data_IF_813171428067
#
_entry.id   IF_813171428067
#
_cell.length_a   1.000
_cell.length_b   1.000
_cell.length_c   1.000
_cell.angle_alpha   90.00
_cell.angle_beta   90.00
_cell.angle_gamma   90.00
#
_symmetry.space_group_name_H-M   'P 1'
#
loop_
_entity.id
_entity.type
_entity.pdbx_description
1 polymer ?
#
# COMPACT_ATOMS: atom_id res chain seq x y z
N UNK A 1 -16.10 -60.30 24.54
CA UNK A 1 -17.08 -58.58 24.28
C UNK A 1 -16.50 -57.35 24.89
N UNK A 2 -15.57 -57.86 26.40
CA UNK A 2 -15.17 -56.52 26.69
C UNK A 2 -13.90 -56.61 26.01
N UNK A 3 -13.04 -57.15 25.07
CA UNK A 3 -11.61 -56.70 24.49
C UNK A 3 -12.31 -55.73 23.38
N UNK A 4 -13.02 -56.24 21.84
CA UNK A 4 -13.43 -55.69 21.08
C UNK A 4 -14.27 -54.10 21.53
N UNK A 5 -14.48 -54.01 22.14
CA UNK A 5 -14.76 -52.71 22.62
C UNK A 5 -13.43 -51.97 22.97
N UNK A 6 -12.82 -52.40 23.76
CA UNK A 6 -11.48 -51.47 24.32
C UNK A 6 -10.23 -51.41 22.83
N UNK A 7 -10.67 -52.55 22.45
CA UNK A 7 -9.81 -51.94 20.74
C UNK A 7 -10.82 -50.76 19.67
N UNK A 8 -12.02 -51.02 19.53
CA UNK A 8 -12.98 -50.19 19.10
C UNK A 8 -12.40 -48.43 19.64
N UNK A 9 -12.58 -48.16 20.89
CA UNK A 9 -12.27 -47.29 21.65
C UNK A 9 -11.03 -46.26 21.78
N UNK A 10 -9.94 -47.25 21.41
CA UNK A 10 -8.82 -47.23 21.33
C UNK A 10 -8.49 -46.76 19.41
N UNK A 11 -9.44 -47.47 18.81
CA UNK A 11 -9.19 -47.01 17.40
C UNK A 11 -9.53 -45.82 17.17
N UNK A 12 -10.99 -45.36 18.23
CA UNK A 12 -11.41 -43.96 17.98
C UNK A 12 -10.43 -42.61 18.34
N UNK A 13 -10.18 -43.02 19.56
CA UNK A 13 -9.11 -42.43 20.12
C UNK A 13 -7.88 -41.65 19.35
N UNK A 14 -7.34 -42.95 18.57
CA UNK A 14 -6.54 -42.39 17.66
C UNK A 14 -6.76 -41.75 16.57
N UNK A 15 -7.97 -42.10 16.01
CA UNK A 15 -8.48 -41.18 15.13
C UNK A 15 -8.91 -39.59 15.14
N UNK A 16 -9.28 -39.10 16.83
CA UNK A 16 -9.47 -38.01 17.47
C UNK A 16 -8.42 -37.52 17.74
N UNK A 17 -7.03 -37.88 17.98
CA UNK A 17 -6.11 -37.21 18.57
C UNK A 17 -5.52 -36.50 16.80
N UNK A 18 -5.61 -37.57 15.54
CA UNK A 18 -4.58 -37.29 14.57
C UNK A 18 -5.41 -36.22 13.56
N UNK A 19 -6.81 -36.37 13.86
CA UNK A 19 -7.77 -35.42 13.36
C UNK A 19 -7.19 -34.48 13.87
N UNK A 20 -7.32 -33.87 15.35
CA UNK A 20 -6.94 -32.25 16.20
C UNK A 20 -5.74 -32.34 16.13
N UNK A 21 -4.48 -32.83 16.17
CA UNK A 21 -2.88 -32.76 15.34
C UNK A 21 -3.43 -32.28 13.57
N UNK A 22 -3.78 -32.48 13.32
CA UNK A 22 -3.88 -32.05 11.53
C UNK A 22 -4.57 -30.63 11.53
N UNK A 23 -5.94 -30.46 12.16
CA UNK A 23 -6.17 -29.08 12.16
C UNK A 23 -5.20 -28.38 13.46
N UNK A 24 -4.69 -28.83 14.13
CA UNK A 24 -3.38 -27.56 14.92
C UNK A 24 -2.46 -27.26 14.17
N UNK A 25 -1.93 -28.33 13.50
CA UNK A 25 -0.92 -28.21 11.80
C UNK A 25 -1.76 -27.37 10.97
N UNK A 26 -2.58 -27.35 10.77
CA UNK A 26 -3.21 -26.51 9.35
C UNK A 26 -3.32 -25.14 9.85
N UNK A 27 -4.04 -24.75 11.14
CA UNK A 27 -3.97 -23.40 11.55
C UNK A 27 -2.52 -22.78 11.81
N UNK A 28 -1.57 -23.52 12.52
CA UNK A 28 -0.49 -22.78 12.62
C UNK A 28 0.29 -22.85 10.91
N UNK A 29 0.48 -23.85 10.06
CA UNK A 29 0.92 -23.32 8.79
C UNK A 29 -0.27 -22.09 8.22
N UNK A 30 -1.67 -21.65 8.29
CA UNK A 30 -1.94 -20.77 8.06
C UNK A 30 -1.60 -19.22 8.95
N UNK A 31 -1.71 -19.58 9.64
CA UNK A 31 -0.92 -18.16 11.06
C UNK A 31 0.43 -17.93 10.23
N UNK A 32 1.60 -18.69 9.82
CA UNK A 32 2.63 -18.64 9.69
C UNK A 32 2.61 -18.19 8.47
N UNK A 33 2.23 -18.73 7.21
CA UNK A 33 1.55 -17.80 6.28
C UNK A 33 1.38 -16.45 6.34
N UNK A 34 0.16 -16.21 7.25
CA UNK A 34 -0.20 -15.09 7.26
C UNK A 34 0.75 -13.89 7.51
N UNK A 35 1.66 -14.51 8.64
CA UNK A 35 2.95 -13.69 9.10
C UNK A 35 3.85 -13.34 8.31
N UNK A 36 4.29 -14.32 7.23
CA UNK A 36 5.51 -14.33 6.23
C UNK A 36 5.01 -13.49 4.93
N UNK A 37 3.59 -13.43 4.66
CA UNK A 37 3.37 -13.03 3.23
C UNK A 37 2.79 -11.50 3.45
N UNK A 38 3.74 -10.59 3.65
CA UNK A 38 3.43 -9.11 3.33
C UNK A 38 3.07 -8.97 2.14
N UNK A 39 1.46 -8.72 2.34
CA UNK A 39 0.95 -8.29 0.93
C UNK A 39 1.10 -7.27 0.51
N UNK A 40 1.12 -6.94 -0.99
CA UNK A 40 1.03 -5.64 -1.62
C UNK A 40 0.34 -4.32 -1.08
N UNK A 41 -0.74 -4.45 0.13
CA UNK A 41 -1.18 -3.59 0.40
C UNK A 41 -0.59 -3.02 1.88
N UNK A 42 0.24 -4.10 2.33
CA UNK A 42 0.85 -3.61 3.43
C UNK A 42 2.00 -3.22 2.91
N UNK A 43 2.95 -3.76 1.78
CA UNK A 43 3.86 -2.65 1.31
C UNK A 43 3.97 -1.28 1.08
N UNK A 44 2.62 -0.94 0.45
CA UNK A 44 2.36 0.30 0.25
C UNK A 44 1.87 1.15 1.50
N UNK A 45 1.40 0.42 2.61
CA UNK A 45 1.27 1.46 3.38
C UNK A 45 2.52 1.63 4.44
N UNK A 46 3.17 1.08 4.33
CA UNK A 46 4.51 1.29 5.07
C UNK A 46 4.95 2.52 4.12
N UNK A 47 4.88 2.19 2.75
CA UNK A 47 5.69 3.36 1.64
C UNK A 47 5.17 4.75 1.65
N UNK A 48 3.73 4.86 2.25
CA UNK A 48 2.95 5.83 1.66
C UNK A 48 3.32 6.74 3.82
N UNK A 49 3.04 5.63 4.45
CA UNK A 49 3.36 6.13 6.02
C UNK A 49 5.26 7.14 6.05
N UNK A 50 5.98 6.04 5.27
CA UNK A 50 7.40 7.19 5.37
C UNK A 50 7.35 8.42 4.23
N UNK A 51 6.50 8.16 3.35
CA UNK A 51 6.31 9.83 2.44
C UNK A 51 5.88 10.60 3.55
N UNK A 52 4.42 10.16 4.48
CA UNK A 52 4.07 11.00 5.52
C UNK A 52 4.92 11.91 6.40
N UNK A 53 5.79 10.50 7.23
CA UNK A 53 6.45 10.97 8.02
C UNK A 53 7.75 11.84 7.43
N UNK A 54 8.21 11.95 6.03
CA UNK A 54 9.37 12.55 5.06
C UNK A 54 8.87 14.19 5.14
N UNK A 55 7.81 14.43 4.60
CA UNK A 55 6.72 15.33 4.33
C UNK A 55 6.81 16.42 5.76
N UNK A 56 5.75 15.74 6.91
CA UNK A 56 6.21 16.32 8.25
C UNK A 56 7.63 16.81 8.66
N UNK A 57 8.32 16.25 8.56
CA UNK A 57 9.74 16.56 8.54
C UNK A 57 10.59 17.39 7.60
N UNK A 58 9.53 18.15 6.83
CA UNK A 58 9.90 19.47 5.59
C UNK A 58 10.77 18.94 4.48
N UNK A 59 11.43 17.31 4.35
CA UNK A 59 12.11 16.45 3.74
C UNK A 59 11.39 16.21 2.49
N UNK A 60 9.90 17.14 1.23
CA UNK A 60 9.64 16.25 0.25
C UNK A 60 10.47 16.09 -0.63
N UNK A 61 11.94 16.24 -0.75
CA UNK A 61 12.46 15.91 -1.66
C UNK A 61 13.45 14.24 -1.33
N UNK A 62 12.96 13.68 -0.22
CA UNK A 62 13.46 12.80 0.59
C UNK A 62 12.27 11.65 0.54
N UNK A 63 11.36 12.30 0.49
CA UNK A 63 10.23 11.60 0.25
C UNK A 63 10.17 10.98 -1.55
N UNK A 64 10.53 11.55 -2.65
CA UNK A 64 10.78 11.32 -3.77
C UNK A 64 11.29 10.13 -4.01
N UNK A 65 12.00 9.53 -3.12
CA UNK A 65 13.13 7.99 -3.44
C UNK A 65 12.70 7.10 -3.40
N UNK A 66 10.57 7.44 -2.99
CA UNK A 66 9.81 5.91 -3.55
C UNK A 66 9.21 6.22 -4.72
N UNK A 67 9.90 7.21 -5.66
CA UNK A 67 9.55 7.20 -6.76
C UNK A 67 10.30 6.23 -7.80
N UNK A 68 9.95 5.49 -8.39
CA UNK A 68 10.65 4.65 -9.61
C UNK A 68 11.47 5.50 -10.72
N UNK A 69 12.37 4.99 -10.93
CA UNK A 69 13.28 5.73 -11.89
C UNK A 69 11.97 6.52 -13.37
N UNK A 70 11.50 5.20 -13.65
CA UNK A 70 10.68 5.33 -14.50
C UNK A 70 9.67 5.78 -14.07
N UNK A 71 8.89 6.52 -13.24
CA UNK A 71 7.88 7.26 -12.56
C UNK A 71 7.41 8.64 -14.09
N UNK A 72 5.97 8.29 -14.14
CA UNK A 72 5.44 9.14 -15.19
C UNK A 72 4.68 9.34 -14.30
N UNK A 73 4.07 11.01 -14.25
CA UNK A 73 2.69 11.68 -13.41
C UNK A 73 1.31 10.99 -14.58
N UNK A 74 0.13 11.47 -14.42
CA UNK A 74 -0.39 11.21 -15.13
C UNK A 74 -0.97 12.34 -16.54
N UNK A 75 0.07 13.44 -16.82
CA UNK A 75 0.72 13.77 -18.05
C UNK A 75 1.78 14.09 -18.34
N UNK A 76 2.53 12.65 -18.34
CA UNK A 76 3.59 12.72 -18.97
C UNK A 76 4.87 13.41 -18.68
N UNK A 77 4.59 13.88 -17.46
CA UNK A 77 5.80 14.47 -16.94
C UNK A 77 6.55 13.10 -16.14
N UNK A 78 7.75 13.45 -16.20
CA UNK A 78 9.01 12.36 -15.49
C UNK A 78 9.10 12.60 -14.53
N UNK A 79 9.94 12.00 -14.03
CA UNK A 79 10.50 11.74 -12.33
C UNK A 79 11.52 13.41 -12.36
N UNK A 80 12.55 13.43 -12.58
CA UNK A 80 13.29 14.53 -13.26
C UNK A 80 12.71 16.19 -13.48
N UNK A 81 11.83 15.76 -14.24
CA UNK A 81 10.91 17.10 -14.75
C UNK A 81 10.04 16.92 -13.00
N UNK A 82 9.51 16.39 -12.96
CA UNK A 82 8.43 16.46 -11.71
C UNK A 82 9.63 17.20 -10.18
N UNK A 83 10.79 16.53 -10.16
CA UNK A 83 11.35 16.90 -9.08
C UNK A 83 11.47 18.39 -9.07
N UNK A 84 12.41 18.85 -10.51
CA UNK A 84 12.48 20.43 -11.23
C UNK A 84 11.82 21.06 -10.52
N UNK A 85 10.07 20.53 -11.50
CA UNK A 85 8.90 21.20 -11.12
C UNK A 85 9.01 22.06 -9.38
N UNK A 86 8.72 20.71 -8.40
CA UNK A 86 8.79 20.94 -7.15
C UNK A 86 9.39 21.86 -6.51
N UNK A 87 10.79 21.67 -6.72
CA UNK A 87 12.08 23.04 -6.77
C UNK A 87 11.27 24.03 -6.47
N UNK A 88 11.53 24.21 -8.40
CA UNK A 88 10.49 25.54 -8.53
C UNK A 88 9.85 26.40 -8.05
N UNK A 89 8.87 25.37 -7.64
CA UNK A 89 7.72 26.00 -6.96
C UNK A 89 7.50 25.81 -5.22
N UNK A 90 8.78 25.79 -4.78
CA UNK A 90 9.20 25.95 -3.43
C UNK A 90 8.75 25.11 -2.54
N UNK A 91 7.69 23.74 -3.54
CA UNK A 91 6.70 22.81 -2.85
C UNK A 91 7.23 22.37 -1.16
N UNK A 92 8.05 22.01 -0.91
CA UNK A 92 8.58 22.00 0.90
C UNK A 92 8.06 23.34 1.64
N UNK A 93 8.09 24.09 1.05
CA UNK A 93 7.39 25.49 1.86
C UNK A 93 6.06 25.26 2.21
N UNK A 94 5.32 24.89 0.87
CA UNK A 94 3.82 25.03 0.53
C UNK A 94 2.64 23.91 1.05
N UNK A 95 3.64 22.00 1.66
CA UNK A 95 3.18 21.14 1.58
C UNK A 95 3.47 21.13 3.51
N UNK A 96 2.60 21.26 4.09
CA UNK A 96 3.35 20.85 5.69
C UNK A 96 3.07 19.46 5.91
N UNK A 97 2.26 19.00 5.33
CA UNK A 97 1.14 17.49 6.04
C UNK A 97 0.60 17.04 5.43
N UNK A 98 0.87 15.72 4.46
CA UNK A 98 0.05 14.55 4.28
C UNK A 98 -0.34 13.31 4.65
N UNK A 99 -1.28 12.91 4.98
CA UNK A 99 -2.18 11.82 5.84
C UNK A 99 -2.53 11.10 4.53
N UNK A 100 -2.42 9.94 4.81
CA UNK A 100 -2.85 8.49 4.01
C UNK A 100 -3.80 8.07 5.02
N UNK A 101 -5.30 7.52 4.35
CA UNK A 101 -6.09 6.66 4.78
C UNK A 101 -6.92 6.00 3.99
N UNK A 102 -7.69 5.05 4.44
CA UNK A 102 -8.00 4.04 3.63
C UNK A 102 -7.42 3.69 2.57
N UNK A 103 -6.81 2.72 2.48
CA UNK A 103 -5.26 2.09 1.92
C UNK A 103 -6.49 0.96 1.62
N UNK A 104 -6.65 0.66 -0.11
CA UNK A 104 -7.37 -0.23 -0.79
C UNK A 104 -6.50 -1.20 -1.58
N UNK A 105 -6.25 -2.23 -2.02
CA UNK A 105 -5.27 -2.89 -2.95
C UNK A 105 -6.69 -3.18 -4.01
N UNK A 106 -6.75 -2.53 -5.46
CA UNK A 106 -7.90 -1.92 -5.96
C UNK A 106 -7.76 -3.44 -7.30
N UNK A 107 -6.69 -4.31 -7.62
CA UNK A 107 -6.15 -5.01 -8.23
C UNK A 107 -4.90 -4.88 -8.96
N UNK A 108 -4.72 -5.77 -9.71
CA UNK A 108 -3.17 -5.85 -10.01
C UNK A 108 -3.00 -4.41 -11.39
N UNK A 109 -1.85 -4.31 -11.89
CA UNK A 109 -1.89 -2.99 -12.52
C UNK A 109 -1.74 -3.81 -14.14
N UNK A 110 -0.67 -3.10 -14.76
CA UNK A 110 -0.40 -3.42 -16.02
C UNK A 110 0.68 -4.50 -16.42
N UNK A 111 1.05 -4.70 -15.82
CA UNK A 111 2.70 -5.44 -15.65
C UNK A 111 2.57 -6.18 -14.06
N UNK A 112 2.57 -8.00 -14.39
CA UNK A 112 2.77 -9.08 -13.23
C UNK A 112 3.23 -8.25 -12.00
N UNK A 113 4.33 -7.32 -12.30
CA UNK A 113 4.54 -7.42 -10.84
C UNK A 113 4.69 -5.60 -10.47
N UNK A 114 3.13 -4.97 -10.68
CA UNK A 114 2.77 -3.76 -10.40
C UNK A 114 1.27 -4.13 -9.89
N UNK A 115 0.80 -3.37 -8.90
CA UNK A 115 -0.49 -3.36 -8.42
C UNK A 115 -0.73 -1.91 -8.48
N UNK A 116 -2.22 -2.05 -8.27
CA UNK A 116 -2.91 -0.68 -7.75
C UNK A 116 -3.72 -0.57 -6.69
N UNK A 117 -3.26 0.64 -6.09
CA UNK A 117 -3.42 1.44 -4.45
C UNK A 117 -4.49 2.28 -4.50
N UNK A 118 -5.11 2.24 -4.25
CA UNK A 118 -6.72 3.50 -3.99
C UNK A 118 -6.60 4.21 -2.56
N UNK A 119 -6.28 5.20 -1.95
CA UNK A 119 -5.63 5.49 -0.80
C UNK A 119 -6.70 7.30 -0.74
N UNK A 120 -7.72 7.56 0.09
CA UNK A 120 -7.78 8.96 0.85
C UNK A 120 -6.47 9.51 1.14
N UNK A 121 -6.64 10.92 0.82
CA UNK A 121 -5.05 12.09 0.53
C UNK A 121 -5.81 13.15 1.65
N UNK A 122 -5.42 13.41 2.92
CA UNK A 122 -5.53 14.62 3.20
C UNK A 122 -4.25 15.84 2.95
N UNK A 123 -4.12 16.98 2.42
CA UNK A 123 -3.03 17.85 2.16
C UNK A 123 -2.68 18.81 2.72
N UNK A 124 -2.24 18.81 3.91
CA UNK A 124 -2.02 20.57 4.72
C UNK A 124 -1.10 21.14 4.19
N UNK A 125 -1.45 22.62 3.95
CA UNK A 125 -0.51 23.24 3.47
C UNK A 125 -0.83 24.76 3.10
N UNK A 126 -0.06 25.48 2.19
CA UNK A 126 -0.51 27.15 1.83
C UNK A 126 -0.19 27.36 0.35
N UNK A 127 -1.13 26.67 -0.33
CA UNK A 127 -1.52 26.65 -1.92
C UNK A 127 -2.27 27.18 -2.49
N UNK A 128 -2.15 28.29 -2.80
CA UNK A 128 -2.78 29.10 -3.70
C UNK A 128 -4.14 29.63 -2.68
N UNK A 129 -3.91 29.93 -1.40
CA UNK A 129 -5.32 30.24 -0.83
C UNK A 129 -5.80 28.68 0.40
N UNK A 130 -5.38 28.01 -0.27
CA UNK A 130 -6.06 26.12 0.02
C UNK A 130 -5.17 25.79 1.18
N UNK A 131 -5.65 25.82 2.56
CA UNK A 131 -5.04 25.83 3.64
C UNK A 131 -5.22 24.34 3.78
N UNK A 132 -6.12 23.59 3.29
CA UNK A 132 -6.51 22.14 3.47
C UNK A 132 -7.44 21.73 2.87
N UNK A 133 -7.08 20.38 1.72
CA UNK A 133 -7.82 19.46 0.90
C UNK A 133 -7.68 18.24 1.30
N UNK A 134 -8.99 17.56 0.43
CA UNK A 134 -8.79 16.35 0.57
C UNK A 134 -9.11 15.40 -0.17
N UNK A 135 -8.79 14.15 -1.21
CA UNK A 135 -8.08 13.83 -2.42
C UNK A 135 -8.25 12.17 -2.43
N UNK A 136 -9.11 11.28 -3.45
CA UNK A 136 -8.62 10.17 -3.31
C UNK A 136 -7.53 10.03 -4.42
N UNK A 137 -6.95 9.43 -4.45
CA UNK A 137 -5.18 8.93 -4.92
C UNK A 137 -5.23 7.43 -5.20
N UNK A 138 -5.17 7.07 -6.75
CA UNK A 138 -4.71 5.95 -6.93
C UNK A 138 -3.17 5.74 -7.42
N UNK A 139 -2.15 4.90 -6.95
CA UNK A 139 -1.08 5.09 -6.92
C UNK A 139 -0.97 3.50 -7.76
N UNK A 140 -0.15 3.56 -9.01
CA UNK A 140 0.70 2.44 -9.34
C UNK A 140 2.00 1.88 -8.64
N UNK A 141 2.00 0.98 -8.19
CA UNK A 141 2.74 0.65 -7.26
C UNK A 141 3.72 -0.53 -8.33
N UNK A 142 5.27 -0.45 -8.66
CA UNK A 142 6.38 -1.22 -8.99
C UNK A 142 6.67 -2.62 -7.58
N UNK A 143 5.86 -3.93 -7.42
CA UNK A 143 6.71 -4.53 -6.53
C UNK A 143 7.86 -5.01 -7.01
N UNK A 144 8.94 -4.96 -6.05
CA UNK A 144 10.40 -5.68 -6.12
C UNK A 144 10.07 -6.84 -5.37
N UNK A 145 10.87 -8.05 -5.72
CA UNK A 145 11.55 -9.04 -4.72
C UNK A 145 11.89 -9.28 -3.64
N UNK A 146 12.94 -8.11 -3.99
CA UNK A 146 13.86 -7.89 -2.64
C UNK A 146 13.59 -6.22 -2.43
N UNK A 147 12.84 -5.81 -1.36
CA UNK A 147 13.04 -4.32 -1.13
C UNK A 147 11.77 -3.90 -1.03
N UNK A 148 11.64 -2.56 -0.72
CA UNK A 148 10.00 -2.01 -0.38
C UNK A 148 10.08 -1.51 -1.88
N UNK A 149 8.59 -1.28 -2.51
CA UNK A 149 7.96 -1.21 -3.65
C UNK A 149 8.34 0.24 -4.04
N UNK A 150 7.79 0.69 -4.97
CA UNK A 150 8.11 1.72 -5.88
C UNK A 150 7.12 2.10 -6.52
N UNK A 151 6.72 3.94 -6.24
CA UNK A 151 5.80 3.95 -6.99
C UNK A 151 6.20 4.48 -8.80
N UNK A 152 5.08 3.66 -9.75
CA UNK A 152 5.43 4.23 -11.33
C UNK A 152 4.31 5.34 -11.74
N UNK A 153 3.60 5.78 -10.96
CA UNK A 153 2.75 7.10 -11.13
C UNK A 153 1.72 7.02 -9.93
N UNK A 154 0.84 8.32 -10.16
CA UNK A 154 -0.12 8.62 -9.41
C UNK A 154 -1.31 9.24 -10.34
N UNK A 155 -2.45 9.14 -9.60
CA UNK A 155 -3.78 10.02 -10.09
C UNK A 155 -4.49 10.57 -9.14
N UNK A 156 -4.98 11.13 -9.13
CA UNK A 156 -5.49 11.95 -8.41
C UNK A 156 -6.87 12.33 -9.00
N UNK A 157 -8.08 12.23 -7.82
CA UNK A 157 -9.39 12.12 -8.34
C UNK A 157 -10.21 13.14 -7.33
N UNK A 158 -11.38 14.26 -7.56
CA UNK A 158 -12.42 14.38 -7.16
C UNK A 158 -13.00 13.54 -5.93
N UNK A 159 -12.75 13.60 -4.54
CA UNK A 159 -13.35 12.51 -3.03
C UNK A 159 -14.75 12.94 -3.26
N UNK A 160 -15.68 13.23 -3.95
CA UNK A 160 -16.75 13.70 -3.89
C UNK A 160 -17.33 12.90 -5.34
N UNK A 161 -16.89 13.17 -6.64
CA UNK A 161 -17.05 12.75 -8.16
C UNK A 161 -15.96 11.74 -8.61
N UNK A 162 -15.82 10.77 -7.85
CA UNK A 162 -14.43 9.46 -8.04
C UNK A 162 -14.79 9.93 -9.61
N UNK A 163 -14.91 9.96 -10.64
CA UNK A 163 -15.26 9.74 -12.29
C UNK A 163 -14.48 11.22 -12.99
N UNK A 164 -14.10 12.30 -11.92
CA UNK A 164 -13.51 13.56 -12.01
C UNK A 164 -12.15 13.33 -11.78
N UNK A 165 -10.98 13.35 -12.53
CA UNK A 165 -9.72 13.41 -12.34
C UNK A 165 -9.21 14.76 -12.30
N UNK A 166 -8.59 14.87 -11.28
CA UNK A 166 -8.15 16.02 -11.08
C UNK A 166 -6.68 16.00 -11.93
N UNK A 167 -6.92 17.18 -12.77
CA UNK A 167 -5.23 17.33 -13.68
C UNK A 167 -4.38 18.30 -12.69
N UNK A 168 -3.50 17.91 -11.89
CA UNK A 168 -2.69 18.75 -11.12
C UNK A 168 -2.03 19.70 -12.51
N UNK A 169 -2.27 20.49 -12.45
CA UNK A 169 -1.26 21.67 -13.29
C UNK A 169 0.23 21.54 -12.84
N UNK A 170 0.97 19.96 -13.34
CA UNK A 170 2.29 20.07 -13.21
C UNK A 170 2.98 20.31 -15.13
#
# INVERSE_FOLDING_TARGET
>A
WVGLFLIWSFAKFNHFISTTLAIVFLLASYWVLDTLVVTDKENAELVLADISKQIKQGSLISALKHLDGRFITARGTDLKSFESWLARNQAEKLVKEIVFWDIENIGPGTDKNTSKISSMVKVKGNWGGIQEGIYRVEFLFKNKKDGAPSILSFQIYDPINQNNRLEIGI
#
